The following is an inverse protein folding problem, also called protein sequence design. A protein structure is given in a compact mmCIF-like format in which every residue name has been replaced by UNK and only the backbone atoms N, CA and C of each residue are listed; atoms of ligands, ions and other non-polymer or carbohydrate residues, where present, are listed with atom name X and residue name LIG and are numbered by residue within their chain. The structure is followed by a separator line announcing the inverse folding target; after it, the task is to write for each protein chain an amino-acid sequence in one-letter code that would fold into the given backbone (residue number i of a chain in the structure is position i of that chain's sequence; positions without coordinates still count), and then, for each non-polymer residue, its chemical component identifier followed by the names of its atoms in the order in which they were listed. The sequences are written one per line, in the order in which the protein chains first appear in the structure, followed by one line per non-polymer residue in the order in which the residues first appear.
data_IF_845025484770
#
_entry.id   IF_845025484770
#
_cell.length_a   1.000
_cell.length_b   1.000
_cell.length_c   1.000
_cell.angle_alpha   90.00
_cell.angle_beta   90.00
_cell.angle_gamma   90.00
#
_symmetry.space_group_name_H-M   'P 1'
#
loop_
_entity.id
_entity.type
_entity.pdbx_description
1 polymer ?
#
# COMPACT_ATOMS: atom_id res chain seq x y z
N UNK A 1 -3.02 -1.00 16.80
CA UNK A 1 -3.69 1.09 16.82
C UNK A 1 -4.74 0.41 18.27
N UNK A 2 -4.85 1.79 18.73
CA UNK A 2 -5.84 2.05 19.55
C UNK A 2 -7.08 2.99 18.38
N UNK A 3 -7.95 2.80 19.50
CA UNK A 3 -9.36 4.12 19.02
C UNK A 3 -9.17 5.17 19.53
N UNK A 4 -10.28 5.99 19.29
CA UNK A 4 -10.26 7.10 18.89
C UNK A 4 -10.20 7.53 20.71
N UNK A 5 -10.86 6.96 21.07
CA UNK A 5 -10.91 7.08 22.75
C UNK A 5 -9.75 6.48 23.53
N UNK A 6 -9.27 5.76 23.36
CA UNK A 6 -7.78 5.04 23.86
C UNK A 6 -6.84 5.99 23.53
N UNK A 7 -6.39 6.60 22.19
CA UNK A 7 -5.84 7.54 21.30
C UNK A 7 -6.00 9.27 22.36
N UNK A 8 -7.10 9.59 22.32
CA UNK A 8 -7.23 10.75 23.38
C UNK A 8 -6.77 10.82 24.80
N UNK A 9 -7.02 9.44 25.39
CA UNK A 9 -6.56 9.61 26.95
C UNK A 9 -5.33 9.36 27.05
N UNK A 10 -4.34 8.56 25.97
CA UNK A 10 -3.03 8.62 26.16
C UNK A 10 -2.38 9.85 25.10
N UNK A 11 -3.40 10.72 24.62
CA UNK A 11 -2.65 12.37 24.45
C UNK A 11 -2.48 12.64 25.98
N UNK A 12 -3.73 12.90 26.50
CA UNK A 12 -4.07 13.84 27.46
C UNK A 12 -2.81 13.22 28.76
N UNK A 13 -2.94 12.11 28.64
CA UNK A 13 -1.85 11.63 30.13
C UNK A 13 -0.22 11.86 29.86
N UNK A 14 0.03 11.95 28.49
CA UNK A 14 1.19 12.33 27.79
C UNK A 14 1.36 13.65 28.03
N UNK A 15 0.65 14.53 28.39
CA UNK A 15 0.70 15.92 28.82
C UNK A 15 0.29 16.91 26.98
N UNK A 16 -0.04 16.35 25.91
CA UNK A 16 -0.34 16.94 24.66
C UNK A 16 -1.51 18.17 25.13
N UNK A 17 -2.29 18.29 26.02
CA UNK A 17 -3.50 19.37 26.25
C UNK A 17 -2.96 19.91 27.67
N UNK A 18 -1.50 19.97 27.77
CA UNK A 18 -0.64 21.05 28.96
C UNK A 18 -0.20 21.94 28.53
N UNK A 19 -0.01 23.19 28.67
CA UNK A 19 0.59 24.24 28.31
C UNK A 19 2.44 24.07 28.78
N UNK A 20 3.23 23.83 27.79
CA UNK A 20 4.60 23.85 27.97
C UNK A 20 4.99 25.48 28.10
N UNK A 21 4.83 26.63 28.17
CA UNK A 21 5.23 27.62 28.31
C UNK A 21 4.23 28.07 29.74
N UNK A 22 3.29 27.82 30.54
CA UNK A 22 2.43 28.51 31.38
C UNK A 22 1.43 29.51 30.55
N UNK A 23 1.48 29.52 29.23
CA UNK A 23 0.45 31.18 28.97
C UNK A 23 -0.95 30.43 28.99
N UNK A 24 -1.60 31.27 29.57
CA UNK A 24 -3.48 31.19 29.48
C UNK A 24 -3.65 30.62 28.08
N UNK A 25 -3.39 31.67 27.07
CA UNK A 25 -4.15 31.79 25.74
C UNK A 25 -3.60 30.44 25.15
N UNK A 26 -2.35 29.61 25.55
CA UNK A 26 -1.70 28.62 24.83
C UNK A 26 -3.02 27.67 25.31
N UNK A 27 -2.94 27.57 26.73
CA UNK A 27 -3.92 26.58 27.64
C UNK A 27 -5.33 26.56 26.87
N UNK A 28 -5.81 27.40 26.68
CA UNK A 28 -7.60 27.92 26.42
C UNK A 28 -7.90 27.22 24.91
N UNK A 29 -6.59 27.18 24.18
CA UNK A 29 -6.23 26.79 22.33
C UNK A 29 -6.73 24.93 23.18
N UNK A 30 -5.47 24.63 23.64
CA UNK A 30 -5.53 23.04 23.97
C UNK A 30 -6.78 22.30 24.45
N UNK A 31 -7.44 23.39 25.58
CA UNK A 31 -8.66 22.81 26.08
C UNK A 31 -9.81 22.74 24.59
N UNK A 32 -10.03 23.98 24.31
CA UNK A 32 -10.77 24.01 23.45
C UNK A 32 -10.63 22.85 21.65
N UNK A 33 -9.41 22.55 21.52
CA UNK A 33 -8.82 21.16 21.10
C UNK A 33 -9.13 19.66 21.83
N UNK A 34 -9.12 19.57 22.94
CA UNK A 34 -9.36 18.83 23.78
C UNK A 34 -11.29 18.38 23.55
N UNK A 35 -11.77 19.10 23.82
CA UNK A 35 -13.20 19.48 24.13
C UNK A 35 -13.83 18.93 22.77
N UNK A 36 -12.98 19.54 21.69
CA UNK A 36 -13.85 19.39 19.81
C UNK A 36 -13.41 18.04 19.65
N UNK A 37 -12.05 17.38 20.53
CA UNK A 37 -11.82 15.83 20.32
C UNK A 37 -13.00 15.17 20.28
N UNK A 38 -13.25 15.48 21.64
CA UNK A 38 -14.07 14.56 22.73
C UNK A 38 -15.47 14.78 22.56
N UNK A 39 -15.58 15.62 21.87
CA UNK A 39 -17.30 15.81 21.23
C UNK A 39 -17.41 15.16 19.97
N UNK A 40 -16.22 15.09 19.44
CA UNK A 40 -16.43 14.24 17.62
C UNK A 40 -16.49 12.78 18.28
N UNK A 41 -15.66 12.56 19.06
CA UNK A 41 -15.71 10.90 20.11
C UNK A 41 -17.21 10.62 20.55
N UNK A 42 -17.72 11.70 21.16
CA UNK A 42 -18.87 11.39 21.74
C UNK A 42 -20.11 10.98 20.76
N UNK A 43 -19.41 11.72 19.43
CA UNK A 43 -20.54 11.77 18.35
C UNK A 43 -20.43 10.37 17.77
N UNK A 44 -19.71 9.63 17.96
CA UNK A 44 -19.20 8.05 17.57
C UNK A 44 -17.95 8.48 16.73
N UNK A 45 -17.51 9.65 16.44
CA UNK A 45 -16.06 9.21 15.41
C UNK A 45 -15.15 7.98 16.15
N UNK A 46 -14.81 7.14 15.07
CA UNK A 46 -13.59 6.54 15.40
C UNK A 46 -13.62 5.51 14.11
N UNK A 47 -12.58 6.38 13.55
CA UNK A 47 -12.07 5.60 12.44
C UNK A 47 -10.75 5.02 11.97
N UNK A 48 -11.02 3.71 11.71
CA UNK A 48 -9.89 2.81 11.62
C UNK A 48 -9.28 3.45 9.84
N UNK A 49 -8.66 3.93 9.97
CA UNK A 49 -7.50 4.57 8.33
C UNK A 49 -7.12 3.28 7.51
N UNK A 50 -7.00 2.07 8.08
CA UNK A 50 -6.14 1.11 7.61
C UNK A 50 -6.91 0.22 6.67
N UNK A 51 -8.18 0.18 7.10
CA UNK A 51 -9.47 -0.69 6.23
C UNK A 51 -9.69 0.32 4.92
N UNK A 52 -8.85 1.47 4.66
CA UNK A 52 -9.63 2.40 4.04
C UNK A 52 -9.12 2.02 2.25
N UNK A 53 -7.27 2.46 2.25
CA UNK A 53 -6.97 1.91 1.51
C UNK A 53 -6.22 0.65 0.75
N UNK A 54 -7.27 0.01 2.09
CA UNK A 54 -6.58 -2.29 1.89
C UNK A 54 -7.66 -2.71 1.50
N UNK A 55 -7.23 -3.54 0.98
CA UNK A 55 -7.97 -5.19 0.58
C UNK A 55 -7.05 -6.42 0.41
N UNK A 56 -7.84 -7.28 0.34
CA UNK A 56 -7.70 -8.66 0.35
C UNK A 56 -6.52 -8.51 -0.68
N UNK A 57 -5.43 -9.19 -0.86
CA UNK A 57 -4.38 -8.98 -1.73
C UNK A 57 -4.59 -10.45 -2.45
N UNK A 58 -5.28 -10.91 -3.82
CA UNK A 58 -4.82 -12.35 -4.45
C UNK A 58 -3.48 -12.57 -5.83
N UNK A 59 -3.01 -13.58 -5.04
CA UNK A 59 -1.90 -13.73 -6.45
C UNK A 59 -2.04 -14.95 -6.97
N UNK A 60 -2.23 -15.03 -8.36
CA UNK A 60 -2.07 -16.36 -9.02
C UNK A 60 -1.21 -16.67 -10.01
N UNK A 61 -0.72 -17.78 -10.46
CA UNK A 61 0.99 -18.13 -10.89
C UNK A 61 0.31 -19.16 -11.67
N UNK A 62 0.78 -19.04 -13.37
CA UNK A 62 0.30 -20.40 -13.65
C UNK A 62 1.87 -20.67 -14.71
N UNK A 63 2.08 -21.78 -15.01
CA UNK A 63 3.72 -22.19 -15.26
C UNK A 63 3.19 -23.54 -16.48
N UNK A 64 4.10 -23.16 -17.72
CA UNK A 64 4.28 -24.58 -18.59
C UNK A 64 5.43 -25.14 -18.85
N UNK A 65 5.41 -26.09 -18.49
CA UNK A 65 7.11 -26.52 -19.01
C UNK A 65 6.98 -27.68 -19.53
N UNK A 66 8.02 -27.43 -20.91
CA UNK A 66 8.09 -28.46 -21.95
C UNK A 66 9.11 -29.00 -22.47
N UNK A 67 9.69 -29.93 -22.39
CA UNK A 67 11.36 -30.47 -22.64
C UNK A 67 10.37 -31.91 -23.87
N UNK A 68 11.70 -31.93 -24.35
CA UNK A 68 12.14 -33.60 -25.50
C UNK A 68 13.54 -33.24 -25.69
N UNK A 69 13.57 -34.44 -26.53
CA UNK A 69 14.61 -34.48 -27.16
C UNK A 69 15.31 -35.67 -27.05
N UNK A 70 16.53 -36.39 -27.61
CA UNK A 70 17.36 -37.72 -27.12
C UNK A 70 18.78 -37.34 -26.54
N UNK A 71 19.31 -38.70 -26.54
CA UNK A 71 20.83 -39.04 -25.75
C UNK A 71 21.76 -37.77 -26.30
N UNK A 72 21.37 -37.11 -27.37
CA UNK A 72 22.56 -35.96 -27.92
C UNK A 72 22.15 -34.92 -28.16
N UNK A 73 20.37 -34.40 -27.98
CA UNK A 73 20.00 -33.22 -27.88
C UNK A 73 18.70 -32.76 -26.99
N UNK A 74 18.90 -32.24 -26.32
CA UNK A 74 17.63 -31.80 -25.01
C UNK A 74 17.30 -30.22 -24.86
N UNK A 75 15.76 -29.95 -25.41
CA UNK A 75 15.50 -28.49 -25.38
C UNK A 75 14.38 -28.29 -24.02
N UNK A 76 13.80 -27.70 -23.57
CA UNK A 76 13.02 -26.85 -22.57
C UNK A 76 12.29 -25.72 -23.15
N UNK A 77 11.13 -25.42 -22.82
CA UNK A 77 10.63 -24.29 -23.04
C UNK A 77 10.15 -24.04 -21.80
N UNK A 78 10.16 -23.10 -21.19
CA UNK A 78 9.73 -22.46 -20.00
C UNK A 78 8.35 -21.17 -20.13
N UNK A 79 7.04 -20.82 -19.54
CA UNK A 79 6.02 -20.36 -19.98
C UNK A 79 5.75 -19.65 -18.46
N UNK A 80 5.73 -18.54 -18.14
CA UNK A 80 4.96 -18.18 -16.48
C UNK A 80 4.17 -16.95 -16.51
N UNK A 81 2.96 -17.07 -16.01
CA UNK A 81 2.56 -15.80 -16.00
C UNK A 81 1.87 -15.81 -14.54
N UNK A 82 2.59 -14.76 -13.75
CA UNK A 82 1.83 -14.47 -12.41
C UNK A 82 1.83 -12.73 -12.33
N UNK A 83 0.35 -12.76 -12.04
CA UNK A 83 -0.40 -12.02 -11.75
C UNK A 83 -0.53 -11.83 -10.14
N UNK A 84 -0.06 -10.64 -9.42
CA UNK A 84 -0.20 -10.34 -7.93
C UNK A 84 -1.00 -9.12 -7.77
N UNK A 85 -2.04 -9.20 -7.31
CA UNK A 85 -3.10 -8.00 -6.53
C UNK A 85 -2.62 -7.20 -5.24
N UNK A 86 -1.95 -6.50 -5.44
CA UNK A 86 -1.63 -6.10 -3.91
C UNK A 86 -2.42 -5.69 -3.07
N UNK A 87 -1.98 -5.49 -1.96
CA UNK A 87 -3.03 -4.97 -0.75
C UNK A 87 -3.19 -3.51 -0.41
N UNK A 88 -2.32 -2.56 -1.01
CA UNK A 88 -3.45 -1.53 -1.28
C UNK A 88 -3.92 -1.72 -2.59
N UNK A 89 -5.36 -0.74 -2.67
CA UNK A 89 -6.13 -0.57 -3.58
C UNK A 89 -5.38 0.50 -4.64
N UNK A 90 -5.51 -0.39 -6.18
CA UNK A 90 -5.20 -0.06 -7.03
C UNK A 90 -3.67 -0.37 -7.58
N UNK A 91 -2.84 -1.00 -6.60
CA UNK A 91 -1.25 -1.71 -6.91
C UNK A 91 -2.18 -2.70 -7.08
N UNK A 92 -1.32 -3.81 -8.51
CA UNK A 92 -0.92 -4.48 -9.02
C UNK A 92 0.54 -4.95 -9.86
N UNK A 93 0.57 -6.06 -9.75
CA UNK A 93 2.35 -6.96 -10.49
C UNK A 93 1.78 -7.58 -11.47
N UNK A 94 1.97 -7.91 -13.32
CA UNK A 94 1.86 -8.65 -13.71
C UNK A 94 3.36 -9.05 -14.08
N UNK A 95 3.73 -10.38 -14.50
CA UNK A 95 4.89 -10.63 -14.55
C UNK A 95 4.84 -12.06 -15.78
N UNK A 96 4.92 -11.53 -16.88
CA UNK A 96 5.13 -12.62 -18.07
C UNK A 96 6.72 -13.20 -18.58
N UNK A 97 7.13 -13.98 -18.27
CA UNK A 97 8.32 -15.22 -18.33
C UNK A 97 8.23 -15.84 -19.21
N UNK A 98 9.14 -16.22 -20.39
CA UNK A 98 9.46 -17.30 -21.04
C UNK A 98 10.88 -17.35 -21.21
N UNK A 99 11.34 -18.66 -21.44
CA UNK A 99 12.80 -19.40 -21.18
C UNK A 99 12.77 -20.47 -22.44
N UNK A 100 13.83 -20.43 -22.90
CA UNK A 100 14.07 -21.73 -23.63
C UNK A 100 15.56 -22.22 -23.49
N UNK A 101 15.67 -23.33 -22.63
CA UNK A 101 17.23 -24.52 -22.87
C UNK A 101 17.24 -25.40 -24.23
N UNK A 102 18.45 -25.32 -24.26
CA UNK A 102 19.21 -25.96 -25.44
C UNK A 102 20.29 -26.63 -24.63
N UNK A 103 20.84 -27.86 -24.67
CA UNK A 103 21.75 -28.78 -24.91
C UNK A 103 22.28 -29.93 -25.57
N UNK A 104 23.32 -29.65 -26.07
CA UNK A 104 23.83 -30.55 -27.38
C UNK A 104 24.94 -31.27 -26.88
N UNK A 105 25.39 -32.23 -27.03
CA UNK A 105 26.30 -33.64 -26.23
C UNK A 105 26.77 -33.51 -27.91
N UNK A 106 28.09 -33.82 -28.11
CA UNK A 106 29.33 -34.17 -29.39
C UNK A 106 30.47 -34.92 -28.56
N UNK A 107 30.87 -36.33 -28.50
CA UNK A 107 31.27 -36.51 -28.18
C UNK A 107 31.83 -36.65 -26.54
N UNK A 108 32.85 -36.11 -26.23
CA UNK A 108 32.93 -35.04 -25.16
C UNK A 108 32.80 -33.57 -24.67
N UNK A 109 32.07 -33.34 -25.83
CA UNK A 109 31.33 -31.59 -25.80
C UNK A 109 30.08 -31.82 -25.34
N UNK A 110 29.53 -30.88 -24.62
CA UNK A 110 28.26 -30.41 -24.16
C UNK A 110 28.34 -29.02 -24.14
N UNK A 111 27.40 -28.70 -25.24
CA UNK A 111 27.04 -27.26 -25.31
C UNK A 111 25.63 -26.93 -24.82
N UNK A 112 25.27 -26.15 -23.85
CA UNK A 112 24.41 -25.67 -23.33
C UNK A 112 24.16 -24.33 -23.14
N UNK A 113 22.85 -24.10 -23.57
CA UNK A 113 22.28 -22.63 -23.90
C UNK A 113 21.41 -22.50 -22.96
N UNK A 114 20.81 -21.23 -22.01
CA UNK A 114 19.86 -20.98 -22.03
C UNK A 114 19.48 -19.22 -22.16
N UNK A 115 17.91 -19.56 -22.82
CA UNK A 115 17.63 -18.29 -22.83
C UNK A 115 16.35 -17.70 -21.89
N UNK A 116 16.25 -16.44 -21.43
CA UNK A 116 14.92 -16.42 -20.92
C UNK A 116 14.55 -14.53 -21.60
N UNK A 117 12.69 -14.37 -20.88
CA UNK A 117 13.12 -12.97 -20.91
C UNK A 117 11.62 -13.25 -20.47
N UNK A 118 12.06 -11.66 -19.35
CA UNK A 118 10.70 -11.19 -18.28
C UNK A 118 10.35 -10.01 -18.74
N UNK A 119 9.01 -9.65 -18.74
CA UNK A 119 7.90 -8.87 -19.21
C UNK A 119 7.30 -8.17 -17.81
N UNK A 120 7.66 -6.90 -17.19
CA UNK A 120 7.07 -7.20 -15.92
C UNK A 120 6.52 -5.96 -15.54
N UNK A 121 5.34 -5.37 -15.56
CA UNK A 121 4.13 -4.27 -15.68
C UNK A 121 3.95 -4.41 -14.16
N UNK A 122 4.45 -3.49 -13.33
CA UNK A 122 3.31 -3.08 -11.86
C UNK A 122 2.47 -1.55 -12.08
N UNK A 123 1.99 -1.30 -11.31
CA UNK A 123 0.99 -0.28 -10.77
C UNK A 123 1.11 -0.09 -9.58
N UNK A 124 1.73 1.46 -9.05
CA UNK A 124 1.38 1.69 -8.01
C UNK A 124 0.08 2.34 -7.08
N UNK A 125 -0.55 1.78 -5.91
CA UNK A 125 -1.19 2.31 -5.19
C UNK A 125 -1.46 4.02 -5.45
N UNK A 126 -2.73 4.70 -6.11
CA UNK A 126 -2.92 5.88 -5.89
C UNK A 126 -3.76 6.92 -4.54
N UNK A 127 -3.36 5.70 -3.34
CA UNK A 127 -3.92 6.67 -2.09
C UNK A 127 -2.76 6.57 -1.08
N UNK A 128 -1.51 6.64 -2.06
CA UNK A 128 -0.46 6.89 -1.17
C UNK A 128 0.74 6.16 -0.41
N UNK A 129 0.87 6.06 0.52
CA UNK A 129 1.70 4.82 1.51
C UNK A 129 0.90 4.24 2.43
N UNK A 130 1.74 2.86 2.97
CA UNK A 130 1.12 2.24 4.30
C UNK A 130 0.98 3.67 5.36
N UNK A 131 2.08 3.92 5.49
CA UNK A 131 2.50 4.58 6.60
C UNK A 131 1.30 6.05 7.28
N UNK A 132 1.00 6.78 5.70
CA UNK A 132 0.65 7.82 5.83
C UNK A 132 -1.00 7.64 6.64
N UNK A 133 -1.46 6.57 6.26
CA UNK A 133 -2.69 5.95 6.94
C UNK A 133 -2.50 5.43 8.71
N UNK A 134 -1.56 4.79 8.75
CA UNK A 134 -1.04 4.29 9.96
C UNK A 134 -0.83 5.28 11.22
N UNK A 135 -0.25 6.77 10.66
CA UNK A 135 -0.51 7.88 11.44
C UNK A 135 -1.54 8.76 11.73
N UNK A 136 -2.55 8.18 10.73
CA UNK A 136 -3.61 8.90 10.85
C UNK A 136 -4.74 9.00 12.39
N UNK A 137 -4.90 9.99 13.11
CA UNK A 137 -5.60 9.89 14.18
C UNK A 137 -6.77 9.21 14.23
N UNK A 138 -7.55 8.25 14.65
CA UNK A 138 -8.79 7.99 14.35
C UNK A 138 -10.20 8.48 15.18
N UNK A 139 -10.18 9.93 15.79
CA UNK A 139 -10.73 10.87 15.93
C UNK A 139 -10.37 11.83 14.58
N UNK A 140 -10.10 11.75 13.91
CA UNK A 140 -10.38 12.63 12.71
C UNK A 140 -11.64 11.91 11.48
N UNK A 141 -12.50 12.72 11.26
CA UNK A 141 -13.48 12.25 10.25
C UNK A 141 -13.54 11.87 8.94
N UNK A 142 -13.96 10.83 8.18
CA UNK A 142 -13.83 10.83 6.97
C UNK A 142 -14.46 11.45 5.77
N UNK A 143 -15.70 12.09 6.48
CA UNK A 143 -16.33 13.30 5.31
C UNK A 143 -17.20 13.89 6.83
N UNK A 144 -17.05 15.07 6.02
CA UNK A 144 -17.61 16.42 6.85
C UNK A 144 -19.36 16.16 7.14
N UNK A 145 -19.94 17.14 8.01
CA UNK A 145 -21.24 17.42 8.01
C UNK A 145 -22.25 17.23 6.71
N UNK A 146 -21.36 17.66 5.86
CA UNK A 146 -22.40 18.17 4.28
C UNK A 146 -22.18 16.63 3.48
N UNK A 147 -21.49 15.67 3.97
CA UNK A 147 -21.24 14.07 3.90
C UNK A 147 -20.14 14.37 2.62
N UNK A 148 -19.35 15.26 2.77
CA UNK A 148 -18.12 15.62 1.74
C UNK A 148 -16.95 15.10 2.48
N UNK A 149 -15.96 14.21 1.54
CA UNK A 149 -14.64 13.77 1.89
C UNK A 149 -13.39 15.18 2.25
N UNK A 150 -13.21 14.87 3.96
CA UNK A 150 -12.65 16.09 4.20
C UNK A 150 -11.24 16.04 3.97
N UNK A 151 -10.42 17.17 3.64
CA UNK A 151 -8.98 17.26 2.53
C UNK A 151 -7.89 17.24 3.79
N UNK A 152 -7.93 17.37 5.03
CA UNK A 152 -7.16 17.72 5.82
C UNK A 152 -7.81 18.24 7.57
N UNK A 153 -6.99 17.77 8.26
CA UNK A 153 -7.46 17.72 9.53
C UNK A 153 -6.85 18.29 10.57
N UNK A 154 -6.90 19.92 10.75
CA UNK A 154 -5.67 21.11 11.50
C UNK A 154 -5.68 20.28 13.40
N UNK A 155 -4.78 20.16 13.33
CA UNK A 155 -3.98 19.45 14.90
C UNK A 155 -3.17 20.06 15.34
N UNK A 156 -2.43 19.64 16.15
CA UNK A 156 -1.04 19.64 16.90
C UNK A 156 -0.22 19.98 14.98
N UNK A 157 0.17 18.71 14.25
CA UNK A 157 -0.19 19.04 13.12
C UNK A 157 -1.05 19.04 11.75
N UNK A 158 -1.20 19.33 10.77
CA UNK A 158 -2.10 19.34 9.44
C UNK A 158 -1.83 17.83 9.45
N UNK A 159 -2.48 16.90 9.38
CA UNK A 159 -2.74 15.73 8.29
C UNK A 159 -3.75 15.75 7.04
N UNK A 160 -3.03 15.06 6.21
CA UNK A 160 -4.02 15.24 4.90
C UNK A 160 -4.41 13.39 4.31
N UNK A 161 -5.69 13.78 3.78
CA UNK A 161 -6.76 12.80 3.29
C UNK A 161 -6.04 12.15 1.85
N UNK A 162 -5.02 11.20 2.61
CA UNK A 162 -4.80 11.07 0.61
C UNK A 162 -5.78 9.70 -0.16
N UNK A 163 -6.88 9.30 1.11
CA UNK A 163 -7.65 9.05 -0.02
C UNK A 163 -8.87 9.63 -1.13
N UNK A 164 -8.60 10.48 -0.80
CA UNK A 164 -8.67 11.85 -2.38
C UNK A 164 -7.85 11.30 -3.57
N UNK A 165 -7.04 11.05 -3.29
CA UNK A 165 -5.95 10.87 -4.62
C UNK A 165 -6.54 9.95 -5.28
N UNK A 166 -7.16 9.10 -4.57
CA UNK A 166 -7.91 7.77 -5.49
C UNK A 166 -9.33 7.93 -6.37
N UNK A 167 -9.73 9.70 -6.03
CA UNK A 167 -11.13 10.01 -6.71
C UNK A 167 -10.36 10.54 -8.06
N UNK A 168 -9.09 11.06 -8.17
CA UNK A 168 -8.17 12.00 -9.14
C UNK A 168 -7.78 11.24 -10.02
N UNK A 169 -8.27 9.12 -10.17
CA UNK A 169 -7.40 8.73 -10.72
C UNK A 169 -6.19 8.36 -11.33
N UNK A 170 -5.56 8.74 -10.64
CA UNK A 170 -4.10 8.56 -10.40
C UNK A 170 -3.35 7.49 -11.10
N UNK A 171 -2.77 6.91 -11.97
CA UNK A 171 -2.32 6.02 -12.12
C UNK A 171 -0.79 6.25 -12.75
N UNK A 172 0.20 5.27 -11.72
CA UNK A 172 1.47 5.19 -11.76
C UNK A 172 1.61 3.64 -12.26
N UNK A 173 2.17 3.64 -13.74
CA UNK A 173 2.60 2.02 -14.29
C UNK A 173 3.89 2.08 -14.82
N UNK A 174 4.36 0.95 -14.46
CA UNK A 174 6.14 0.77 -14.91
C UNK A 174 5.93 -0.24 -15.77
N UNK A 175 6.86 -0.26 -16.30
CA UNK A 175 7.19 -1.66 -17.29
C UNK A 175 8.66 -1.71 -17.32
N UNK A 176 9.06 -2.68 -17.34
CA UNK A 176 10.38 -3.42 -17.84
C UNK A 176 10.56 -4.67 -18.05
N UNK A 177 11.53 -5.16 -19.36
CA UNK A 177 11.96 -5.83 -20.08
C UNK A 177 12.92 -6.51 -19.86
N UNK A 178 13.57 -7.83 -19.62
CA UNK A 178 14.79 -8.28 -19.04
C UNK A 178 15.09 -9.32 -20.08
N UNK A 179 15.97 -9.57 -20.49
CA UNK A 179 16.40 -10.70 -21.58
C UNK A 179 18.09 -11.57 -20.93
#
# INVERSE_FOLDING_TARGET
LCNAEEKLRAEYLAGFYTSSTGSATEQMNLDKRYTTVASAIAAGVDTYWLDKPLRVGVGQKHSLYLEGGDDYMLYGIDLSYNNVAGVMKGSNRNTLSGGITFSYKYKNLLFRNKFTIDDNKSNDSPYGSFSDYAYLNPYNRLHDEDGEMEDSWTGLVTEYNYLKNGLINTRFEDRYTTF
#
